data_IF_527216528795
#
_entry.id   IF_527216528795
#
_cell.length_a   1.000
_cell.length_b   1.000
_cell.length_c   1.000
_cell.angle_alpha   90.00
_cell.angle_beta   90.00
_cell.angle_gamma   90.00
#
_symmetry.space_group_name_H-M   'P 1'
#
loop_
_entity.id
_entity.type
_entity.pdbx_description
1 polymer ?
#
# COMPACT_ATOMS: atom_id res chain seq x y z
N UNK A 1 21.02 77.95 -62.80
CA UNK A 1 21.03 77.02 -63.53
C UNK A 1 20.50 75.83 -63.34
N UNK A 2 19.04 74.71 -63.61
CA UNK A 2 18.90 73.23 -63.75
C UNK A 2 18.79 72.72 -62.45
N UNK A 3 17.78 72.22 -62.01
CA UNK A 3 16.47 71.68 -61.98
C UNK A 3 17.15 70.06 -61.65
N UNK A 4 17.06 68.99 -60.82
CA UNK A 4 16.28 67.78 -60.93
C UNK A 4 15.77 67.07 -60.20
N UNK A 5 14.63 66.82 -59.78
CA UNK A 5 14.12 65.91 -58.71
C UNK A 5 14.64 64.75 -58.89
N UNK A 6 14.46 64.05 -57.87
CA UNK A 6 14.16 62.42 -58.21
C UNK A 6 13.25 61.85 -56.86
N UNK A 7 12.75 61.17 -57.04
CA UNK A 7 11.44 60.31 -56.96
C UNK A 7 11.94 59.75 -55.66
N UNK A 8 10.73 59.69 -54.27
CA UNK A 8 10.54 59.13 -53.12
C UNK A 8 10.14 57.72 -53.70
N UNK A 9 10.72 56.81 -52.85
CA UNK A 9 10.34 54.99 -52.77
C UNK A 9 9.83 54.91 -51.43
N UNK A 10 8.55 54.44 -51.52
CA UNK A 10 7.98 53.90 -49.91
C UNK A 10 8.14 52.61 -50.16
N UNK A 11 9.18 52.37 -49.44
CA UNK A 11 8.82 50.71 -49.36
C UNK A 11 7.90 50.68 -48.18
N UNK A 12 6.63 49.75 -48.60
CA UNK A 12 5.73 49.49 -47.46
C UNK A 12 6.19 48.10 -46.99
N UNK A 13 6.54 48.30 -45.82
CA UNK A 13 6.83 46.97 -44.87
C UNK A 13 5.47 46.26 -44.36
N UNK A 14 5.12 45.10 -45.20
CA UNK A 14 3.94 44.08 -44.74
C UNK A 14 4.31 43.33 -43.52
N UNK A 15 4.13 43.62 -42.37
CA UNK A 15 4.21 43.05 -40.85
C UNK A 15 3.12 41.99 -41.01
N UNK A 16 3.86 40.52 -41.40
CA UNK A 16 2.95 39.46 -40.92
C UNK A 16 2.65 39.07 -39.84
N UNK A 17 1.54 39.52 -39.47
CA UNK A 17 1.18 39.15 -37.96
C UNK A 17 0.75 37.67 -38.02
N UNK A 18 1.50 36.66 -37.09
CA UNK A 18 1.41 35.39 -37.36
C UNK A 18 0.05 35.26 -36.18
N UNK A 19 -0.99 34.86 -37.01
CA UNK A 19 -2.09 34.49 -36.41
C UNK A 19 -1.73 32.90 -35.34
N UNK A 20 -1.63 33.28 -34.19
CA UNK A 20 -1.19 31.72 -33.49
C UNK A 20 -2.77 31.62 -33.24
N UNK A 21 -3.23 30.11 -34.43
CA UNK A 21 -4.54 29.52 -34.22
C UNK A 21 -3.80 29.08 -32.83
N UNK A 22 -4.58 29.67 -31.69
CA UNK A 22 -5.08 28.56 -30.69
C UNK A 22 -6.03 26.90 -31.00
N UNK A 23 -4.89 26.21 -31.05
CA UNK A 23 -5.34 25.18 -31.09
C UNK A 23 -7.05 24.94 -30.25
N UNK A 24 -8.27 24.50 -30.70
CA UNK A 24 -9.52 24.48 -29.49
C UNK A 24 -8.92 23.62 -28.97
N UNK A 25 -9.29 24.13 -27.80
CA UNK A 25 -9.03 23.08 -26.06
C UNK A 25 -10.45 22.59 -26.43
N UNK A 26 -10.55 21.05 -27.08
CA UNK A 26 -11.48 20.56 -26.61
C UNK A 26 -12.11 20.33 -25.25
N UNK A 27 -12.78 20.96 -25.18
CA UNK A 27 -14.01 20.68 -23.45
C UNK A 27 -14.40 19.39 -23.37
N UNK A 28 -13.38 18.39 -22.89
CA UNK A 28 -13.29 17.36 -22.10
C UNK A 28 -14.05 17.75 -21.24
N UNK A 29 -15.36 17.07 -21.20
CA UNK A 29 -15.96 17.12 -19.93
C UNK A 29 -15.05 16.56 -18.36
N UNK A 30 -15.57 17.14 -17.27
CA UNK A 30 -14.25 16.83 -16.06
C UNK A 30 -14.94 15.20 -16.03
N UNK A 31 -13.83 14.31 -15.80
CA UNK A 31 -14.16 13.11 -15.61
C UNK A 31 -13.76 12.81 -13.86
N UNK A 32 -15.34 12.70 -13.34
CA UNK A 32 -15.59 12.12 -12.27
C UNK A 32 -15.66 10.37 -11.71
N UNK A 33 -14.77 10.08 -10.90
CA UNK A 33 -14.46 8.72 -10.31
C UNK A 33 -14.93 8.43 -9.01
N UNK A 34 -15.11 7.81 -8.69
CA UNK A 34 -15.77 7.35 -7.59
C UNK A 34 -14.37 6.20 -7.07
N UNK A 35 -13.37 6.55 -5.64
CA UNK A 35 -12.79 5.78 -4.77
C UNK A 35 -13.13 5.18 -3.85
N UNK A 36 -13.47 4.44 -3.22
CA UNK A 36 -14.09 2.95 -2.56
C UNK A 36 -12.62 3.07 -1.30
N UNK A 37 -12.52 3.07 0.04
CA UNK A 37 -11.51 2.24 0.74
C UNK A 37 -11.86 1.06 1.65
N UNK A 38 -10.98 0.56 1.96
CA UNK A 38 -11.34 -0.14 3.34
C UNK A 38 -11.14 0.64 4.83
N UNK A 39 -10.71 1.63 4.56
CA UNK A 39 -10.28 2.52 5.78
C UNK A 39 -11.33 3.12 6.15
N UNK A 40 -11.42 3.22 7.94
CA UNK A 40 -12.58 3.55 8.39
C UNK A 40 -12.51 5.29 8.11
N UNK A 41 -13.20 5.79 8.18
CA UNK A 41 -12.97 7.25 7.92
C UNK A 41 -12.26 8.37 8.84
N UNK A 42 -11.86 9.12 8.41
CA UNK A 42 -10.77 9.94 9.03
C UNK A 42 -9.46 8.97 9.88
N UNK A 43 -9.16 7.91 9.16
CA UNK A 43 -7.92 6.89 9.57
C UNK A 43 -6.41 7.64 9.14
N UNK A 44 -6.00 8.01 9.70
CA UNK A 44 -4.72 8.92 9.15
C UNK A 44 -3.57 7.44 8.38
N UNK A 45 -2.72 8.02 8.24
CA UNK A 45 -1.91 7.35 6.77
C UNK A 45 -2.63 6.52 6.01
N UNK A 46 -3.98 5.68 6.17
CA UNK A 46 -4.33 4.89 5.42
C UNK A 46 -5.09 6.06 4.93
N UNK A 47 -6.87 6.22 5.21
CA UNK A 47 -7.69 6.93 4.64
C UNK A 47 -7.07 8.20 4.01
N UNK A 48 -6.05 9.25 4.99
CA UNK A 48 -5.48 10.21 4.23
C UNK A 48 -4.69 10.02 3.59
N UNK A 49 -4.06 8.33 2.65
CA UNK A 49 -3.04 8.65 1.62
C UNK A 49 -4.33 8.56 0.06
N UNK A 50 -5.11 7.41 0.43
CA UNK A 50 -6.39 7.25 -0.38
C UNK A 50 -6.82 9.08 -1.04
N UNK A 51 -7.20 9.80 -0.10
CA UNK A 51 -7.46 11.82 -0.22
C UNK A 51 -6.51 12.21 -0.92
N UNK A 52 -5.11 11.62 -0.66
CA UNK A 52 -4.02 12.94 -1.14
C UNK A 52 -3.26 12.35 -2.75
N UNK A 53 -3.92 10.80 -2.77
CA UNK A 53 -3.69 10.28 -3.82
C UNK A 53 -5.01 11.07 -5.02
N UNK A 54 -6.11 10.59 -4.82
CA UNK A 54 -7.15 11.61 -5.21
C UNK A 54 -6.89 13.42 -5.42
N UNK A 55 -6.60 13.89 -4.54
CA UNK A 55 -6.02 15.47 -4.81
C UNK A 55 -4.91 15.86 -5.79
N UNK A 56 -4.16 14.58 -5.40
CA UNK A 56 -2.93 14.64 -6.66
C UNK A 56 -2.86 14.60 -8.10
N UNK A 57 -4.17 13.65 -8.23
CA UNK A 57 -4.65 13.01 -9.55
C UNK A 57 -5.65 14.90 -9.68
N UNK A 58 -5.83 15.24 -8.97
CA UNK A 58 -6.83 16.80 -9.60
C UNK A 58 -5.99 17.30 -10.03
N UNK A 59 -4.98 17.98 -9.13
CA UNK A 59 -3.99 19.06 -9.58
C UNK A 59 -3.16 18.78 -10.71
N UNK A 60 -2.77 17.45 -11.15
CA UNK A 60 -1.90 17.47 -12.13
C UNK A 60 -2.77 17.14 -13.45
N UNK A 61 -3.77 16.60 -13.46
CA UNK A 61 -4.78 17.27 -14.23
C UNK A 61 -5.43 18.39 -15.01
N UNK A 62 -5.21 19.58 -14.03
CA UNK A 62 -5.61 21.19 -14.27
C UNK A 62 -7.38 20.77 -13.61
N UNK A 63 -7.56 19.83 -12.93
CA UNK A 63 -8.65 19.81 -12.49
C UNK A 63 -9.53 18.73 -13.79
N UNK A 64 -9.34 18.29 -14.62
CA UNK A 64 -10.00 17.18 -15.86
C UNK A 64 -10.61 16.31 -14.76
N UNK A 65 -9.39 15.37 -13.72
CA UNK A 65 -9.49 14.28 -13.65
C UNK A 65 -10.31 14.95 -11.76
N UNK A 66 -11.22 14.17 -11.12
CA UNK A 66 -11.98 14.52 -9.91
C UNK A 66 -12.00 13.02 -8.98
N UNK A 67 -11.53 12.96 -8.47
CA UNK A 67 -11.80 11.27 -7.20
C UNK A 67 -12.10 11.62 -6.15
N UNK A 68 -13.71 11.43 -6.00
CA UNK A 68 -14.66 11.01 -4.88
C UNK A 68 -13.88 9.95 -4.01
N UNK A 69 -13.57 10.24 -2.58
CA UNK A 69 -13.44 9.48 -1.84
C UNK A 69 -14.08 8.76 -0.83
N UNK A 70 -14.58 7.38 -0.77
CA UNK A 70 -15.40 6.95 0.05
C UNK A 70 -14.65 6.41 1.53
N UNK A 71 -14.99 6.27 2.39
CA UNK A 71 -14.54 5.54 3.47
C UNK A 71 -15.71 4.20 3.23
N UNK A 72 -14.69 3.32 3.99
CA UNK A 72 -15.59 2.33 4.36
C UNK A 72 -16.91 2.55 5.24
N UNK A 73 -17.76 1.15 4.71
CA UNK A 73 -18.84 1.52 5.02
C UNK A 73 -19.86 2.62 4.14
N UNK A 74 -19.88 2.94 3.64
CA UNK A 74 -20.24 4.41 2.99
C UNK A 74 -21.21 4.06 2.07
N UNK A 75 -20.32 3.64 0.62
CA UNK A 75 -20.41 3.61 -0.99
C UNK A 75 -20.98 1.88 -0.78
N UNK A 76 -19.27 1.04 -0.15
CA UNK A 76 -19.32 -0.23 -0.14
C UNK A 76 -19.05 -0.53 1.20
N UNK A 77 -19.20 -1.69 1.30
CA UNK A 77 -18.92 -2.47 2.64
C UNK A 77 -16.90 -2.48 2.94
N UNK A 78 -16.61 -2.24 3.66
CA UNK A 78 -15.51 -2.94 3.97
C UNK A 78 -14.95 -4.23 3.61
N UNK A 79 -14.03 -4.66 2.90
CA UNK A 79 -13.37 -5.64 2.48
C UNK A 79 -14.41 -6.01 1.05
N UNK A 80 -15.16 -5.22 0.41
CA UNK A 80 -15.57 -5.54 -0.51
C UNK A 80 -15.41 -5.03 -1.67
N UNK A 81 -14.36 -3.92 -1.41
CA UNK A 81 -14.21 -2.64 -2.91
C UNK A 81 -13.33 -3.58 -3.69
N UNK A 82 -12.90 -4.24 -3.48
CA UNK A 82 -12.34 -4.95 -4.88
C UNK A 82 -13.08 -5.34 -6.36
N UNK A 83 -14.59 -6.41 -5.22
CA UNK A 83 -15.41 -6.60 -6.08
C UNK A 83 -16.32 -5.62 -6.94
N UNK A 84 -16.88 -4.93 -5.84
CA UNK A 84 -17.25 -2.98 -6.43
C UNK A 84 -16.69 -2.75 -7.66
N UNK A 85 -15.52 -2.24 -7.64
CA UNK A 85 -15.00 -2.05 -8.77
C UNK A 85 -14.50 -3.23 -10.00
N UNK A 86 -14.37 -4.28 -9.71
CA UNK A 86 -14.17 -5.25 -10.92
C UNK A 86 -15.70 -5.58 -11.56
N UNK A 87 -16.64 -4.96 -10.99
CA UNK A 87 -18.14 -4.78 -11.35
C UNK A 87 -18.77 -3.73 -12.09
N UNK A 88 -17.57 -2.70 -12.02
CA UNK A 88 -18.39 -1.33 -11.85
C UNK A 88 -19.19 -0.79 -11.27
N UNK A 89 -19.57 -1.02 -9.79
CA UNK A 89 -19.92 -0.06 -8.75
C UNK A 89 -19.22 1.14 -8.50
N UNK A 90 -18.02 1.04 -8.25
CA UNK A 90 -17.23 2.31 -8.40
C UNK A 90 -15.34 1.77 -9.10
N UNK A 91 -15.27 2.75 -9.55
CA UNK A 91 -14.48 3.13 -10.43
C UNK A 91 -12.50 3.24 -9.70
N UNK A 92 -12.70 2.73 -8.52
CA UNK A 92 -11.08 2.71 -8.18
C UNK A 92 -11.58 2.17 -6.92
N UNK A 93 -10.39 1.39 -6.33
CA UNK A 93 -10.42 1.01 -4.65
C UNK A 93 -8.95 1.49 -4.31
N UNK A 94 -8.45 1.90 -3.10
CA UNK A 94 -7.40 1.32 -2.30
C UNK A 94 -7.54 1.01 -1.04
N UNK A 95 -6.89 -0.04 -0.93
CA UNK A 95 -6.70 -1.27 0.03
C UNK A 95 -5.55 -1.86 -0.34
N UNK A 96 -5.58 -3.48 0.86
CA UNK A 96 -4.11 -4.30 0.60
C UNK A 96 -5.00 -5.30 0.10
N UNK A 97 -3.80 -5.89 -1.30
CA UNK A 97 -4.21 -7.27 -2.11
C UNK A 97 -4.40 -8.05 -1.50
N UNK A 98 -4.19 -8.99 -0.10
CA UNK A 98 -3.60 -10.22 0.48
C UNK A 98 -5.63 -9.89 0.99
N UNK A 99 -6.41 -9.15 1.64
CA UNK A 99 -7.76 -9.45 1.87
C UNK A 99 -8.41 -10.59 0.53
N UNK A 100 -8.09 -10.50 -0.69
CA UNK A 100 -8.26 -10.96 -1.90
C UNK A 100 -7.99 -12.62 -2.12
N UNK A 101 -7.33 -13.21 -1.30
CA UNK A 101 -6.41 -14.36 -1.35
C UNK A 101 -7.08 -15.43 -1.40
N UNK A 102 -8.24 -15.48 -1.18
CA UNK A 102 -9.59 -16.40 -1.11
C UNK A 102 -9.88 -16.38 -3.09
N UNK A 103 -9.61 -15.27 -3.68
CA UNK A 103 -9.74 -15.28 -5.41
C UNK A 103 -8.02 -15.74 -5.85
N UNK A 104 -6.91 -15.18 -5.20
CA UNK A 104 -6.09 -15.89 -5.48
C UNK A 104 -5.02 -16.00 -4.10
N UNK A 105 -4.74 -16.67 -3.99
CA UNK A 105 -3.79 -16.92 -3.35
C UNK A 105 -1.87 -15.79 -3.80
N UNK A 106 -2.35 -15.96 -4.86
CA UNK A 106 -0.71 -15.06 -5.73
C UNK A 106 -0.63 -13.33 -4.84
N UNK A 107 -2.31 -12.85 -5.00
CA UNK A 107 -2.68 -11.33 -4.78
C UNK A 107 -1.39 -10.79 -3.27
N UNK A 108 -1.56 -12.00 -2.63
CA UNK A 108 -0.54 -11.52 -1.10
C UNK A 108 1.18 -10.88 -1.38
N UNK A 109 1.22 -11.69 -2.91
CA UNK A 109 2.77 -11.24 -2.97
C UNK A 109 2.89 -9.35 -3.12
N UNK A 110 2.09 -9.11 -3.74
CA UNK A 110 1.28 -7.98 -4.20
C UNK A 110 1.93 -6.69 -3.10
N UNK A 111 1.70 -7.39 -1.90
CA UNK A 111 0.87 -6.86 -0.14
C UNK A 111 2.42 -6.36 0.42
N UNK A 112 2.44 -8.39 0.80
CA UNK A 112 3.33 -8.64 1.52
C UNK A 112 3.41 -9.93 2.21
N UNK A 113 4.61 -10.35 2.21
CA UNK A 113 4.58 -11.56 2.74
C UNK A 113 5.29 -12.04 4.03
N UNK A 114 5.32 -12.87 4.72
CA UNK A 114 6.02 -13.01 6.09
C UNK A 114 7.80 -13.21 5.72
N UNK A 115 8.21 -12.80 6.54
CA UNK A 115 10.06 -11.83 5.95
C UNK A 115 10.21 -11.96 5.03
N UNK A 116 9.03 -11.34 4.34
CA UNK A 116 9.41 -10.85 2.58
C UNK A 116 10.01 -9.51 2.24
N UNK A 117 10.11 -8.95 0.86
CA UNK A 117 10.70 -7.59 1.11
C UNK A 117 9.81 -6.23 1.98
N UNK A 118 10.68 -5.75 2.29
CA UNK A 118 10.79 -4.24 2.79
C UNK A 118 9.81 -3.51 1.67
N UNK A 119 9.72 -1.86 2.13
CA UNK A 119 9.01 -1.70 1.21
C UNK A 119 10.06 -0.84 -0.15
N UNK A 120 11.16 -0.33 0.00
CA UNK A 120 11.50 -0.04 -0.75
C UNK A 120 12.05 -1.37 -2.06
N UNK A 121 12.75 -2.75 -1.56
CA UNK A 121 12.99 -4.01 -2.30
C UNK A 121 11.35 -4.52 -3.09
N UNK A 122 10.07 -4.04 -2.02
CA UNK A 122 8.93 -3.94 -2.85
C UNK A 122 8.69 -3.36 -4.19
N UNK A 123 8.87 -2.04 -3.77
CA UNK A 123 8.47 -1.47 -4.81
C UNK A 123 9.93 -1.98 -6.20
N UNK A 124 10.68 -1.79 -5.95
CA UNK A 124 11.90 -2.19 -6.84
C UNK A 124 11.37 -3.69 -7.36
N UNK A 125 10.98 -4.72 -7.00
CA UNK A 125 10.55 -5.97 -7.73
C UNK A 125 9.07 -5.25 -8.61
N UNK A 126 8.50 -4.44 -8.10
CA UNK A 126 7.27 -3.88 -8.69
C UNK A 126 7.75 -3.51 -10.21
N UNK A 127 8.26 -2.86 -9.89
CA UNK A 127 8.50 -1.67 -11.45
C UNK A 127 10.03 -1.88 -11.92
N UNK A 128 10.71 -2.83 -11.20
CA UNK A 128 12.02 -3.16 -12.53
C UNK A 128 12.32 -4.79 -12.02
N UNK A 129 11.95 -5.21 -11.41
CA UNK A 129 11.24 -6.91 -11.13
C UNK A 129 10.72 -7.45 -12.23
N UNK A 130 10.15 -7.47 -13.39
CA UNK A 130 8.86 -7.77 -13.56
C UNK A 130 7.53 -7.69 -12.60
N UNK A 131 7.32 -7.63 -11.71
CA UNK A 131 6.04 -7.52 -10.60
C UNK A 131 5.12 -6.98 -11.03
N UNK A 132 5.23 -5.90 -11.91
CA UNK A 132 3.94 -4.98 -12.43
C UNK A 132 3.05 -5.86 -13.20
N UNK A 133 3.94 -6.25 -14.44
CA UNK A 133 3.13 -7.24 -15.59
C UNK A 133 2.57 -8.08 -15.03
N UNK A 134 3.10 -8.87 -13.98
CA UNK A 134 2.28 -10.28 -13.78
C UNK A 134 1.26 -10.20 -12.88
N UNK A 135 1.05 -8.39 -12.17
CA UNK A 135 0.11 -8.24 -11.02
C UNK A 135 -0.90 -7.72 -12.05
N UNK A 136 -1.01 -6.52 -13.26
CA UNK A 136 -1.38 -6.76 -14.36
C UNK A 136 -2.34 -7.88 -14.91
N UNK A 137 -1.41 -9.18 -15.20
CA UNK A 137 -1.76 -10.21 -15.74
C UNK A 137 -2.81 -10.93 -14.74
N UNK A 138 -2.66 -11.21 -13.12
CA UNK A 138 -3.47 -11.54 -12.83
C UNK A 138 -4.74 -11.19 -12.27
N UNK A 139 -4.80 -9.82 -11.95
CA UNK A 139 -5.80 -8.35 -11.80
C UNK A 139 -6.49 -8.70 -13.20
N UNK A 140 -6.11 -8.95 -14.16
CA UNK A 140 -6.85 -8.48 -15.40
C UNK A 140 -8.22 -9.78 -15.41
N UNK A 141 -7.93 -10.68 -14.77
CA UNK A 141 -9.08 -11.92 -14.54
C UNK A 141 -10.17 -11.42 -13.80
N UNK A 142 -9.90 -9.97 -13.17
CA UNK A 142 -11.31 -9.59 -11.95
C UNK A 142 -11.43 -7.96 -12.63
N UNK A 143 -11.02 -7.65 -14.19
CA UNK A 143 -11.22 -6.19 -14.17
C UNK A 143 -10.38 -5.64 -13.45
N UNK A 144 -9.61 -5.60 -13.04
CA UNK A 144 -9.22 -4.61 -12.54
C UNK A 144 -7.72 -4.17 -12.97
N UNK A 145 -7.02 -2.66 -12.87
CA UNK A 145 -5.60 -2.56 -12.94
C UNK A 145 -4.91 -1.85 -11.67
N UNK A 146 -4.15 -2.82 -11.09
CA UNK A 146 -3.54 -2.20 -9.95
C UNK A 146 -2.49 -1.23 -9.96
N UNK A 147 -2.13 -0.57 -9.22
CA UNK A 147 -1.11 0.20 -9.35
C UNK A 147 -0.47 0.39 -7.91
N UNK A 148 0.58 0.11 -7.49
CA UNK A 148 1.66 0.63 -5.78
C UNK A 148 1.41 2.04 -5.31
N UNK A 149 0.83 1.97 -4.64
CA UNK A 149 0.46 3.66 -3.84
C UNK A 149 0.78 4.13 -2.96
N UNK A 150 1.03 3.32 -1.93
CA UNK A 150 1.22 3.46 -0.72
C UNK A 150 2.04 2.24 -0.24
N UNK A 151 2.60 2.20 1.20
CA UNK A 151 3.87 1.48 2.10
C UNK A 151 3.83 2.05 3.31
N UNK A 152 3.77 0.96 4.07
CA UNK A 152 3.24 1.07 5.25
C UNK A 152 5.11 1.05 6.23
N UNK A 153 6.13 0.67 5.52
CA UNK A 153 7.12 0.43 6.55
C UNK A 153 7.62 -1.60 6.92
N UNK A 154 8.46 -1.16 7.72
CA UNK A 154 8.12 -2.89 8.97
C UNK A 154 7.27 -2.26 10.03
N UNK A 155 6.11 -3.23 10.02
CA UNK A 155 5.07 -2.86 11.06
C UNK A 155 5.60 -3.60 12.29
N UNK A 156 4.69 -3.69 13.54
CA UNK A 156 4.59 -4.42 14.90
C UNK A 156 4.22 -5.45 14.87
N UNK A 157 4.57 -6.42 15.53
CA UNK A 157 4.15 -8.01 15.92
C UNK A 157 2.36 -8.14 15.75
N UNK A 158 2.27 -7.46 16.71
CA UNK A 158 0.66 -6.58 17.51
C UNK A 158 0.71 -6.87 18.96
N UNK A 159 -0.57 -6.12 19.13
CA UNK A 159 -1.33 -5.84 20.68
C UNK A 159 -1.97 -7.07 21.32
N UNK A 160 -1.54 -7.28 22.13
CA UNK A 160 -2.11 -8.50 23.39
C UNK A 160 -2.83 -8.22 24.64
N UNK A 161 -3.65 -9.08 25.02
CA UNK A 161 -4.25 -8.69 26.24
C UNK A 161 -3.48 -9.58 27.75
N UNK A 162 -2.66 -10.02 27.25
CA UNK A 162 -1.59 -10.64 28.68
C UNK A 162 -0.10 -10.88 27.68
N UNK A 163 0.78 -11.00 28.51
CA UNK A 163 2.05 -11.25 28.11
C UNK A 163 2.28 -12.65 27.22
N UNK A 164 3.21 -12.89 26.57
CA UNK A 164 3.53 -14.30 25.63
C UNK A 164 5.09 -14.51 26.60
N UNK A 165 4.76 -15.90 26.85
CA UNK A 165 6.10 -16.37 28.05
C UNK A 165 6.95 -17.40 26.83
N UNK A 166 6.52 -18.37 26.04
CA UNK A 166 6.68 -19.07 25.28
C UNK A 166 5.57 -19.80 23.92
N UNK A 167 5.70 -19.86 23.04
CA UNK A 167 5.12 -20.39 21.31
C UNK A 167 4.17 -20.92 22.38
N UNK A 168 3.96 -21.90 23.29
CA UNK A 168 2.84 -22.50 23.64
C UNK A 168 1.68 -21.48 23.83
N UNK A 169 1.88 -20.37 24.27
CA UNK A 169 0.67 -19.15 24.10
C UNK A 169 -0.06 -18.86 23.30
N UNK A 170 0.57 -19.42 22.19
CA UNK A 170 -0.25 -19.17 20.59
C UNK A 170 -1.70 -20.10 20.37
N UNK A 171 -1.49 -21.46 21.62
CA UNK A 171 -2.09 -22.40 21.15
C UNK A 171 -3.98 -22.00 21.74
N UNK A 172 -4.54 -21.64 20.86
CA UNK A 172 -6.24 -21.50 21.36
C UNK A 172 -6.23 -20.21 21.12
N UNK A 173 -5.55 -19.18 20.92
CA UNK A 173 -4.99 -17.76 21.09
C UNK A 173 -5.86 -17.04 19.84
N UNK A 174 -6.93 -16.67 20.25
CA UNK A 174 -7.87 -15.59 19.25
C UNK A 174 -7.25 -14.53 18.69
N UNK A 175 -6.11 -14.42 17.34
CA UNK A 175 -5.62 -13.69 17.03
C UNK A 175 -6.33 -12.53 15.66
N UNK A 176 -6.53 -11.45 15.74
CA UNK A 176 -7.00 -11.16 14.41
C UNK A 176 -5.48 -10.85 13.55
N UNK A 177 -5.09 -11.51 12.66
CA UNK A 177 -4.00 -11.13 11.59
C UNK A 177 -4.39 -11.48 10.57
N UNK A 178 -4.54 -10.89 9.36
CA UNK A 178 -5.37 -11.05 7.55
C UNK A 178 -3.70 -11.81 6.98
N UNK A 179 -4.02 -12.26 5.58
CA UNK A 179 -3.09 -12.92 5.07
C UNK A 179 -1.97 -13.99 5.69
N UNK A 180 -0.96 -13.94 5.23
CA UNK A 180 -0.17 -15.24 4.91
C UNK A 180 0.47 -14.95 6.43
N UNK A 181 0.16 -13.97 7.12
CA UNK A 181 0.76 -14.10 8.48
C UNK A 181 -0.08 -14.91 9.48
N UNK A 182 -1.31 -14.77 9.62
CA UNK A 182 -2.46 -15.64 10.25
C UNK A 182 -2.18 -17.05 9.67
N UNK A 183 -1.48 -17.22 8.91
CA UNK A 183 -1.56 -19.04 8.36
C UNK A 183 -0.73 -19.62 9.09
N UNK A 184 0.61 -18.46 9.04
CA UNK A 184 1.45 -19.07 10.40
C UNK A 184 1.41 -19.22 12.11
N UNK A 185 0.30 -18.40 12.16
CA UNK A 185 0.00 -18.47 13.50
C UNK A 185 -0.99 -19.49 13.53
N UNK A 186 -2.19 -19.43 12.38
CA UNK A 186 -2.47 -21.00 12.78
C UNK A 186 -1.72 -22.07 12.86
N UNK A 187 -1.01 -22.30 12.20
CA UNK A 187 0.58 -23.66 12.04
C UNK A 187 1.24 -24.03 13.80
N UNK A 188 1.04 -22.43 14.54
CA UNK A 188 1.62 -22.44 16.05
C UNK A 188 0.41 -23.35 16.57
N UNK A 189 -0.93 -23.05 16.51
CA UNK A 189 -2.07 -23.40 16.62
C UNK A 189 -3.42 -22.22 17.23
N UNK A 190 -2.78 -21.11 16.95
CA UNK A 190 -3.76 -19.93 17.26
C UNK A 190 -5.18 -19.95 16.34
N UNK A 191 -6.08 -19.52 16.50
CA UNK A 191 -7.48 -19.25 16.24
C UNK A 191 -7.44 -17.90 15.51
N UNK A 192 -7.08 -18.18 14.27
CA UNK A 192 -6.99 -16.99 13.27
C UNK A 192 -8.78 -15.71 12.39
N UNK A 193 -9.00 -14.77 12.84
CA UNK A 193 -9.97 -14.28 12.01
C UNK A 193 -9.19 -13.53 11.63
N UNK A 194 -10.03 -12.64 10.60
CA UNK A 194 -9.52 -11.46 9.52
C UNK A 194 -11.14 -10.67 10.03
N UNK A 195 -10.82 -9.32 10.71
CA UNK A 195 -11.69 -8.31 10.89
C UNK A 195 -11.30 -6.97 10.04
N UNK A 196 -12.36 -6.04 9.79
CA UNK A 196 -11.72 -4.65 9.26
C UNK A 196 -11.41 -3.92 10.56
N UNK A 197 -10.62 -3.29 9.58
CA UNK A 197 -10.02 -1.89 11.32
C UNK A 197 -10.74 -1.23 12.57
N UNK A 198 -11.99 -0.99 11.83
CA UNK A 198 -13.14 -0.67 12.76
C UNK A 198 -13.53 -1.15 13.61
N UNK A 199 -13.38 -2.38 13.43
CA UNK A 199 -14.29 -3.41 14.44
C UNK A 199 -13.25 -3.90 15.63
N UNK A 200 -12.17 -3.88 15.33
CA UNK A 200 -10.60 -4.51 16.01
C UNK A 200 -10.68 -4.26 17.88
N UNK A 201 -10.86 -2.61 18.02
CA UNK A 201 -11.06 -2.17 19.30
C UNK A 201 -12.27 -3.11 20.70
N UNK A 202 -13.34 -3.07 19.30
CA UNK A 202 -14.19 -3.60 19.52
C UNK A 202 -14.12 -4.71 20.60
N UNK A 203 -13.84 -5.82 19.09
CA UNK A 203 -13.11 -6.92 19.60
C UNK A 203 -12.22 -7.23 20.51
N UNK A 204 -11.50 -6.83 20.92
CA UNK A 204 -10.01 -6.86 22.05
C UNK A 204 -10.96 -6.23 23.04
N UNK A 205 -11.53 -5.53 23.35
CA UNK A 205 -12.57 -4.65 24.41
C UNK A 205 -13.37 -5.88 24.93
N UNK A 206 -14.08 -6.30 24.16
CA UNK A 206 -14.85 -7.13 24.53
C UNK A 206 -14.56 -8.66 24.77
N UNK A 207 -13.22 -8.74 24.60
CA UNK A 207 -12.68 -10.39 24.57
C UNK A 207 -12.88 -11.34 23.56
N UNK A 208 -13.69 -10.78 22.33
CA UNK A 208 -14.42 -11.95 20.48
C UNK A 208 -12.38 -11.97 20.51
N UNK A 209 -11.67 -11.23 20.39
CA UNK A 209 -10.01 -11.57 20.41
C UNK A 209 -9.03 -11.22 20.91
N UNK A 210 -7.82 -12.48 21.73
CA UNK A 210 -7.14 -12.02 22.73
C UNK A 210 -5.95 -11.13 22.41
N UNK A 211 -5.54 -10.80 20.84
CA UNK A 211 -4.57 -9.79 20.16
C UNK A 211 -4.81 -9.53 18.87
N UNK A 212 -4.46 -8.61 18.16
CA UNK A 212 -4.49 -7.92 16.96
C UNK A 212 -3.23 -7.56 16.48
N UNK A 213 -3.04 -7.24 15.03
CA UNK A 213 -1.81 -6.64 14.57
C UNK A 213 -3.06 -5.79 14.52
N UNK A 214 -2.15 -4.40 13.64
CA UNK A 214 -3.08 -3.77 12.77
C UNK A 214 -1.80 -2.84 11.92
N UNK A 215 -1.00 -1.62 12.45
CA UNK A 215 0.07 -1.36 11.28
C UNK A 215 1.17 -1.20 12.29
N UNK A 216 1.35 -0.12 13.17
CA UNK A 216 2.56 0.20 13.55
C UNK A 216 1.80 1.70 14.83
N UNK A 217 2.95 2.09 15.56
CA UNK A 217 2.89 2.75 16.47
C UNK A 217 1.86 3.87 16.02
N UNK A 218 1.90 4.81 14.96
CA UNK A 218 1.04 5.83 14.20
C UNK A 218 -0.61 5.28 14.46
N UNK A 219 -0.54 4.47 13.34
CA UNK A 219 -1.81 3.71 13.19
C UNK A 219 -2.27 3.39 14.70
N UNK A 220 -1.46 2.58 14.89
CA UNK A 220 -1.94 1.69 16.17
C UNK A 220 -2.57 2.64 17.65
N UNK A 221 -1.88 3.67 17.80
CA UNK A 221 -2.73 4.83 18.33
C UNK A 221 -3.75 5.90 17.82
N UNK A 222 -3.62 5.56 16.76
CA UNK A 222 -5.13 6.39 16.02
C UNK A 222 -6.04 5.70 16.21
N UNK A 223 -6.27 4.24 16.19
CA UNK A 223 -6.90 3.51 16.16
C UNK A 223 -7.81 3.50 18.03
N UNK A 224 -6.66 3.69 18.63
CA UNK A 224 -6.84 3.46 19.73
C UNK A 224 -6.36 2.18 20.78
N UNK A 225 -5.56 1.33 20.05
CA UNK A 225 -5.09 0.18 20.68
C UNK A 225 -4.70 -0.09 21.59
N UNK A 226 -4.04 1.14 22.13
CA UNK A 226 -3.01 0.94 23.07
C UNK A 226 -4.08 1.19 24.46
N UNK A 227 -4.92 1.56 24.62
CA UNK A 227 -6.47 1.71 25.19
C UNK A 227 -6.60 0.47 25.96
N UNK A 228 -6.69 -0.62 24.78
CA UNK A 228 -7.33 -1.61 25.62
C UNK A 228 -6.08 -3.08 25.39
N UNK A 229 -5.42 -2.60 24.94
CA UNK A 229 -4.17 -3.53 25.62
C UNK A 229 -3.14 -2.91 25.39
N UNK A 230 -1.84 -4.04 26.68
CA UNK A 230 -1.17 -3.21 27.46
C UNK A 230 0.39 -3.59 27.06
N UNK A 231 0.74 -5.06 26.12
CA UNK A 231 1.34 -5.69 25.33
C UNK A 231 1.74 -5.44 24.46
N UNK A 232 2.82 -5.10 23.44
CA UNK A 232 2.87 -4.58 22.42
C UNK A 232 4.08 -5.19 21.78
N UNK A 233 3.91 -6.28 20.80
CA UNK A 233 5.37 -7.50 20.92
C UNK A 233 6.24 -6.56 19.17
N UNK A 234 7.46 -7.24 18.83
CA UNK A 234 7.90 -6.77 17.48
C UNK A 234 9.26 -7.60 17.35
N UNK A 235 9.40 -8.08 16.90
CA UNK A 235 9.26 -6.92 14.72
C UNK A 235 8.14 -7.81 14.53
N UNK A 236 7.07 -6.87 13.49
CA UNK A 236 6.42 -7.47 12.58
C UNK A 236 6.81 -8.94 11.98
N UNK A 237 6.90 -9.43 11.95
CA UNK A 237 7.66 -11.25 11.17
C UNK A 237 6.49 -10.63 9.87
N UNK A 238 5.11 -10.92 10.14
CA UNK A 238 4.39 -10.93 8.98
C UNK A 238 4.34 -9.86 7.95
N UNK A 239 4.33 -8.91 8.25
CA UNK A 239 4.54 -7.31 7.49
C UNK A 239 5.88 -6.37 7.27
N UNK A 240 6.41 -6.67 6.96
CA UNK A 240 8.28 -6.09 6.68
C UNK A 240 7.87 -5.38 5.90
N UNK A 241 6.96 -4.64 4.72
CA UNK A 241 6.91 -3.80 4.11
C UNK A 241 5.41 -4.31 3.39
N UNK A 242 4.49 -3.37 3.91
CA UNK A 242 2.94 -3.65 3.32
C UNK A 242 2.44 -2.44 2.34
N UNK A 243 2.69 -3.13 0.67
CA UNK A 243 1.97 -2.50 -0.37
C UNK A 243 0.82 -2.29 -0.11
N UNK A 244 -0.05 -1.28 -0.33
CA UNK A 244 -0.97 -0.92 -0.64
C UNK A 244 -1.15 -0.68 -1.89
N UNK A 245 -2.53 -0.95 -2.70
CA UNK A 245 -2.87 -0.41 -3.95
C UNK A 245 -4.30 0.00 -4.65
N UNK A 246 -3.47 1.39 -5.53
CA UNK A 246 -4.99 1.68 -6.00
C UNK A 246 -5.40 1.03 -7.28
N UNK A 247 -6.29 -0.19 -7.17
CA UNK A 247 -6.85 -0.88 -8.37
C UNK A 247 -8.11 -0.08 -8.69
N UNK A 248 -7.57 0.18 -10.08
CA UNK A 248 -8.77 1.42 -11.19
C UNK A 248 -10.21 -0.24 -12.19
N UNK A 249 -10.71 0.17 -12.23
CA UNK A 249 -11.32 -0.58 -13.06
C UNK A 249 -10.85 -1.10 -14.33
N UNK A 250 -11.04 -2.22 -15.00
CA UNK A 250 -9.73 -2.02 -16.36
C UNK A 250 -10.07 -1.54 -17.27
N UNK A 251 -12.02 -1.81 -17.79
CA UNK A 251 -12.28 -0.81 -18.86
C UNK A 251 -12.18 0.67 -18.59
N UNK A 252 -12.20 1.05 -17.53
CA UNK A 252 -12.43 2.41 -17.49
C UNK A 252 -10.99 2.94 -17.68
N UNK A 253 -9.75 2.00 -17.20
CA UNK A 253 -8.19 2.47 -17.66
C UNK A 253 -8.08 2.39 -19.14
N UNK A 254 -8.48 1.65 -20.08
CA UNK A 254 -8.08 1.39 -21.39
C UNK A 254 -9.12 2.40 -21.76
N UNK A 255 -9.93 2.81 -21.42
CA UNK A 255 -10.87 4.20 -21.84
C UNK A 255 -10.26 5.53 -21.57
N UNK A 256 -9.38 5.92 -20.97
CA UNK A 256 -8.79 7.37 -20.39
C UNK A 256 -7.73 7.34 -21.61
N UNK A 257 -7.36 8.73 -21.90
CA UNK A 257 -5.88 9.04 -22.46
C UNK A 257 -4.69 8.70 -21.53
N UNK A 258 -3.80 8.06 -22.48
CA UNK A 258 -2.61 7.34 -21.99
C UNK A 258 -1.50 8.38 -21.17
N UNK A 259 -1.66 9.71 -21.75
CA UNK A 259 -1.76 11.27 -21.00
C UNK A 259 -1.73 10.88 -19.57
N UNK A 260 -3.37 10.53 -19.81
CA UNK A 260 -4.04 10.25 -17.97
C UNK A 260 -3.43 9.07 -16.87
N UNK A 261 -3.38 7.89 -18.03
CA UNK A 261 -3.10 6.83 -17.46
C UNK A 261 -1.21 6.77 -16.91
N UNK A 262 -0.57 7.94 -17.70
CA UNK A 262 0.73 8.62 -17.39
C UNK A 262 0.93 8.94 -15.90
N UNK A 263 -0.50 10.26 -16.16
CA UNK A 263 -0.16 11.24 -14.47
C UNK A 263 -0.77 10.39 -13.85
N UNK A 264 -1.65 9.54 -13.53
CA UNK A 264 -2.09 8.73 -12.70
C UNK A 264 -1.40 7.42 -12.15
N UNK A 265 -0.32 7.08 -13.11
CA UNK A 265 1.04 6.05 -12.16
C UNK A 265 2.43 6.92 -11.35
N UNK A 266 2.31 7.88 -11.98
CA UNK A 266 2.96 8.83 -11.34
C UNK A 266 2.38 9.72 -9.88
N UNK A 267 1.48 9.62 -9.81
CA UNK A 267 0.60 10.07 -8.66
C UNK A 267 0.83 9.09 -7.75
N UNK A 268 0.94 8.05 -8.07
CA UNK A 268 0.49 6.53 -7.34
C UNK A 268 1.81 6.12 -6.51
N UNK A 269 2.92 5.99 -7.70
CA UNK A 269 4.77 6.46 -7.11
C UNK A 269 4.86 7.49 -5.97
N UNK A 270 4.48 8.39 -6.87
CA UNK A 270 4.71 9.86 -5.76
C UNK A 270 4.17 9.73 -4.40
N UNK A 271 2.47 9.22 -4.23
CA UNK A 271 1.83 8.75 -3.04
C UNK A 271 2.77 7.66 -2.15
N UNK A 272 3.36 6.88 -2.74
CA UNK A 272 4.26 5.43 -2.30
C UNK A 272 5.07 5.93 -1.50
N UNK A 273 6.52 7.15 -2.11
CA UNK A 273 7.56 7.42 -1.37
C UNK A 273 6.99 8.62 -0.29
N UNK A 274 5.75 9.10 -0.46
CA UNK A 274 5.24 10.20 0.48
C UNK A 274 5.08 9.29 1.56
N UNK A 275 4.37 8.31 1.61
CA UNK A 275 3.94 7.47 2.44
C UNK A 275 4.97 7.03 3.55
N UNK A 276 5.96 5.93 2.96
CA UNK A 276 6.78 5.10 3.37
C UNK A 276 7.33 6.39 4.22
N UNK A 277 7.60 7.58 4.15
CA UNK A 277 8.32 8.59 5.32
C UNK A 277 7.31 8.98 6.09
N UNK A 278 6.43 9.34 5.90
CA UNK A 278 4.95 9.72 6.77
C UNK A 278 5.02 8.48 7.79
N UNK A 279 4.82 7.55 7.36
CA UNK A 279 5.19 6.16 8.20
C UNK A 279 6.23 6.06 9.30
N UNK A 280 7.51 6.42 8.57
CA UNK A 280 8.49 5.83 9.44
C UNK A 280 8.61 7.03 10.13
N UNK A 281 8.48 8.41 9.84
CA UNK A 281 8.59 9.51 10.98
C UNK A 281 7.71 9.50 11.85
N UNK A 282 5.87 9.46 11.49
CA UNK A 282 4.98 9.06 12.87
C UNK A 282 5.53 7.95 13.43
N UNK A 283 5.61 6.89 13.00
CA UNK A 283 6.13 5.76 13.91
C UNK A 283 6.86 5.74 14.86
N UNK A 284 8.18 6.34 14.62
CA UNK A 284 8.98 7.30 15.43
C UNK A 284 8.45 7.68 16.60
N UNK A 285 7.88 9.12 16.40
CA UNK A 285 7.00 9.99 17.47
C UNK A 285 6.39 9.13 18.45
N UNK A 286 5.29 8.44 17.69
CA UNK A 286 4.42 7.39 17.94
C UNK A 286 4.75 6.44 19.08
N UNK A 287 6.35 5.47 18.44
CA UNK A 287 6.72 5.02 19.47
C UNK A 287 7.53 5.25 20.81
N UNK A 288 7.93 6.82 20.65
CA UNK A 288 8.80 7.55 21.95
C UNK A 288 7.79 7.92 22.75
N UNK A 289 6.67 8.29 22.58
CA UNK A 289 4.91 8.97 22.94
C UNK A 289 4.70 7.65 23.93
N UNK A 290 4.49 6.68 23.68
CA UNK A 290 3.90 5.46 24.32
C UNK A 290 5.47 4.77 24.87
N UNK A 291 6.92 4.86 25.30
CA UNK A 291 7.37 4.79 25.87
C UNK A 291 7.46 5.83 27.14
N UNK A 292 7.38 7.06 27.05
CA UNK A 292 7.20 7.91 28.06
C UNK A 292 5.96 8.32 28.73
N UNK A 293 5.15 6.96 28.17
CA UNK A 293 3.43 7.13 28.63
C UNK A 293 3.54 6.07 29.83
N UNK A 294 4.73 5.16 28.95
CA UNK A 294 4.66 4.01 30.18
C UNK A 294 4.21 2.92 30.60
N UNK A 295 2.50 3.10 29.86
CA UNK A 295 1.67 2.19 30.08
C UNK A 295 1.63 0.98 29.35
N UNK A 296 2.34 0.60 27.99
CA UNK A 296 2.22 -0.09 27.30
C UNK A 296 3.82 -1.02 27.64
N UNK A 297 3.51 -2.44 28.00
CA UNK A 297 5.20 -3.20 27.60
C UNK A 297 5.65 -3.15 26.13
N UNK A 298 6.50 -2.75 25.23
CA UNK A 298 6.82 -2.73 24.12
C UNK A 298 7.80 -3.80 24.58
N UNK A 299 8.04 -5.13 23.69
CA UNK A 299 8.60 -6.46 24.30
C UNK A 299 8.66 -7.09 22.50
N UNK A 300 10.09 -7.49 22.87
CA UNK A 300 10.69 -8.03 21.66
C UNK A 300 9.91 -9.80 21.74
N UNK A 301 10.00 -10.53 20.45
CA UNK A 301 9.61 -11.73 20.70
C UNK A 301 10.64 -12.18 20.75
N UNK A 302 10.97 -13.35 21.68
CA UNK A 302 12.05 -14.15 22.08
C UNK A 302 12.72 -15.20 20.58
N UNK A 303 14.05 -15.09 20.57
CA UNK A 303 14.19 -15.64 19.45
C UNK A 303 13.70 -17.20 19.10
N UNK A 304 13.00 -18.08 19.81
CA UNK A 304 12.80 -19.52 19.54
C UNK A 304 11.09 -19.13 18.60
N UNK A 305 10.75 -17.98 19.10
CA UNK A 305 9.14 -17.25 18.88
C UNK A 305 9.82 -17.52 17.09
N UNK A 306 10.51 -16.24 16.67
CA UNK A 306 11.19 -15.57 15.62
C UNK A 306 11.64 -16.69 14.39
N UNK A 307 12.04 -18.15 15.26
CA UNK A 307 12.87 -18.79 14.48
C UNK A 307 11.43 -19.77 13.78
N UNK A 308 10.50 -20.24 14.61
CA UNK A 308 9.33 -20.85 14.88
C UNK A 308 8.07 -20.28 13.65
N UNK A 309 8.67 -18.91 13.58
CA UNK A 309 7.83 -17.84 12.92
C UNK A 309 8.18 -17.99 11.29
N UNK A 310 10.05 -17.78 11.40
CA UNK A 310 10.41 -17.96 9.95
C UNK A 310 10.05 -19.50 9.68
N UNK A 311 10.43 -20.87 10.42
CA UNK A 311 10.26 -21.86 9.71
C UNK A 311 8.92 -22.39 8.76
N UNK A 312 8.07 -22.13 9.72
CA UNK A 312 6.67 -21.91 9.05
C UNK A 312 5.89 -21.00 7.67
N UNK A 313 6.92 -19.71 7.82
CA UNK A 313 6.29 -18.62 7.29
C UNK A 313 7.30 -19.42 5.71
N UNK A 314 8.14 -19.87 6.12
CA UNK A 314 9.00 -20.56 4.52
C UNK A 314 7.78 -22.08 3.50
N UNK A 315 7.36 -22.55 4.17
CA UNK A 315 6.63 -23.36 3.82
C UNK A 315 4.67 -22.36 3.16
N UNK A 316 4.79 -21.58 4.54
CA UNK A 316 3.23 -20.88 3.86
C UNK A 316 3.24 -19.99 2.43
N UNK A 317 4.37 -19.50 2.42
CA UNK A 317 4.63 -18.68 1.13
C UNK A 317 5.18 -19.41 -0.04
N UNK A 318 5.90 -20.51 -0.04
CA UNK A 318 5.91 -21.44 -0.68
C UNK A 318 4.90 -21.69 -1.27
N UNK A 319 3.57 -22.29 -0.25
CA UNK A 319 2.31 -22.45 -1.10
C UNK A 319 1.35 -22.25 -1.17
N UNK A 320 1.27 -20.51 -1.34
CA UNK A 320 0.99 -19.69 -1.88
C UNK A 320 1.10 -19.44 -3.51
N UNK A 321 2.61 -20.20 -3.70
CA UNK A 321 3.08 -20.34 -5.27
C UNK A 321 2.47 -21.54 -5.95
N UNK A 322 1.86 -22.14 -5.13
CA UNK A 322 1.84 -23.71 -5.62
C UNK A 322 0.05 -23.42 -6.81
N UNK A 323 -0.75 -22.42 -6.77
CA UNK A 323 -2.06 -22.54 -7.47
C UNK A 323 -2.16 -22.67 -8.60
N UNK A 324 -2.48 -22.23 -9.53
CA UNK A 324 -2.31 -21.98 -11.19
C UNK A 324 -0.87 -21.87 -11.50
N UNK A 325 -0.60 -21.92 -12.75
CA UNK A 325 0.77 -21.53 -13.62
C UNK A 325 0.92 -20.03 -13.21
N UNK A 326 -0.21 -19.00 -13.21
CA UNK A 326 0.61 -17.77 -13.06
C UNK A 326 0.91 -17.28 -11.71
N UNK A 327 0.38 -18.34 -10.45
CA UNK A 327 0.93 -18.21 -9.34
C UNK A 327 2.26 -18.81 -8.79
N UNK A 328 2.14 -20.15 -9.87
CA UNK A 328 3.97 -20.11 -9.66
C UNK A 328 4.92 -19.29 -10.88
N UNK A 329 4.37 -18.81 -11.33
CA UNK A 329 5.40 -17.21 -12.02
C UNK A 329 5.38 -16.15 -11.15
N UNK A 330 3.98 -15.49 -10.75
CA UNK A 330 4.60 -14.70 -9.78
C UNK A 330 5.79 -15.03 -8.25
N UNK A 331 5.36 -16.40 -7.79
CA UNK A 331 6.25 -16.65 -7.03
C UNK A 331 7.52 -16.86 -7.05
N UNK A 332 7.79 -17.60 -8.50
CA UNK A 332 9.42 -17.82 -8.83
C UNK A 332 10.09 -16.34 -9.25
N UNK A 333 9.24 -15.41 -9.80
CA UNK A 333 10.09 -13.60 -9.95
C UNK A 333 9.82 -13.37 -9.03
N UNK A 334 9.20 -13.24 -7.43
CA UNK A 334 9.00 -13.20 -6.22
C UNK A 334 10.23 -13.31 -5.61
N UNK A 335 10.65 -14.51 -5.27
CA UNK A 335 11.70 -15.57 -4.77
C UNK A 335 12.98 -15.32 -5.41
N UNK A 336 12.94 -15.51 -7.14
CA UNK A 336 13.98 -14.85 -7.18
C UNK A 336 14.57 -13.37 -7.13
N UNK A 337 14.33 -12.48 -7.46
CA UNK A 337 14.38 -11.05 -7.12
C UNK A 337 14.55 -10.74 -5.40
N UNK A 338 13.86 -11.36 -4.65
CA UNK A 338 14.11 -11.82 -2.86
C UNK A 338 15.11 -12.42 -2.38
N UNK A 339 15.90 -13.30 -3.67
CA UNK A 339 16.79 -13.79 -3.09
C UNK A 339 17.69 -12.84 -3.50
N UNK A 340 17.63 -12.21 -4.84
CA UNK A 340 19.55 -11.31 -5.03
C UNK A 340 19.39 -10.06 -4.35
N UNK A 341 17.86 -9.12 -3.63
CA UNK A 341 18.05 -7.76 -3.28
C UNK A 341 18.35 -8.50 -1.56
N UNK A 342 17.99 -9.24 -1.23
CA UNK A 342 18.84 -10.06 0.57
C UNK A 342 20.32 -9.85 0.08
N UNK A 343 21.27 -9.89 -1.05
CA UNK A 343 22.55 -10.27 -0.79
C UNK A 343 22.69 -8.37 -0.67
N UNK A 344 22.55 -8.06 -1.57
CA UNK A 344 22.56 -6.50 -1.17
C UNK A 344 22.13 -5.71 -0.44
N UNK A 345 21.12 -5.90 0.38
CA UNK A 345 20.41 -5.17 1.67
C UNK A 345 21.54 -5.72 2.83
N UNK A 346 21.89 -6.71 2.58
CA UNK A 346 22.77 -7.15 3.58
C UNK A 346 24.12 -6.63 3.59
N UNK A 347 24.93 -5.70 3.01
CA UNK A 347 26.46 -5.81 2.71
C UNK A 347 25.67 -4.28 2.97
N UNK A 348 24.69 -3.76 2.40
CA UNK A 348 24.31 -2.30 2.39
C UNK A 348 23.43 -1.40 3.54
N UNK A 349 22.21 -1.62 3.56
CA UNK A 349 21.18 -0.95 4.66
C UNK A 349 21.59 -1.48 6.09
N UNK A 350 21.28 -2.50 6.11
CA UNK A 350 21.42 -3.66 7.14
C UNK A 350 23.30 -3.80 7.87
N UNK A 351 23.82 -3.31 7.22
CA UNK A 351 25.19 -3.40 7.53
C UNK A 351 25.87 -2.20 8.36
N UNK A 352 24.87 -0.94 7.57
CA UNK A 352 25.22 0.52 7.63
C UNK A 352 24.06 0.73 9.50
N UNK A 353 23.04 0.07 9.10
CA UNK A 353 22.30 0.75 10.17
C UNK A 353 22.55 -0.24 11.28
N UNK A 354 23.27 -1.47 11.43
CA UNK A 354 23.89 -1.86 12.57
C UNK A 354 25.14 -1.23 12.87
N UNK A 355 26.15 -1.04 12.00
CA UNK A 355 27.29 0.41 12.55
C UNK A 355 26.71 1.57 12.98
N UNK A 356 25.57 2.38 12.74
CA UNK A 356 25.24 3.30 13.34
C UNK A 356 24.42 3.18 14.65
N UNK A 357 23.75 1.61 14.75
CA UNK A 357 23.43 1.40 16.62
C UNK A 357 24.84 1.24 17.39
N UNK A 358 26.18 1.33 16.71
CA UNK A 358 27.44 1.18 17.64
C UNK A 358 27.32 2.12 18.59
N UNK A 359 26.63 3.50 18.66
CA UNK A 359 27.03 4.80 19.12
C UNK A 359 26.06 4.62 20.86
#
# INVERSE_FOLDING_TARGET
MRRRSVLAGAGALTSAAAASVSAPAIARGMLKLKMVTDWPARSKGLQSSAERLAQAIHAASDGRIAVEVFPANTLVKALETFDAVGAGVADMYHSAEYYWEQKSSAFTFFTTVPFGLSADELFAWVHYGGGQELWDTLSAQFNIKPLLCLNTGVQMGGWFNGPLASLGDFKGLRYRMPGQGGEVLRRLGATVVNLPGGDIVQALRSGAIDASEWVGPWMDMDLGLHRVASHYYYPGFHEPGTGLAVGINRRLWESIAVSDRRLIEDAAAAEYARGVAEFSANNAWCLRTLREEGAVKITRFDDSMIKAFLVNSKDVVAQAGTGDDLSRKIYASYHAFRTAIMDWSDIAERAYLNSRGLE
#
